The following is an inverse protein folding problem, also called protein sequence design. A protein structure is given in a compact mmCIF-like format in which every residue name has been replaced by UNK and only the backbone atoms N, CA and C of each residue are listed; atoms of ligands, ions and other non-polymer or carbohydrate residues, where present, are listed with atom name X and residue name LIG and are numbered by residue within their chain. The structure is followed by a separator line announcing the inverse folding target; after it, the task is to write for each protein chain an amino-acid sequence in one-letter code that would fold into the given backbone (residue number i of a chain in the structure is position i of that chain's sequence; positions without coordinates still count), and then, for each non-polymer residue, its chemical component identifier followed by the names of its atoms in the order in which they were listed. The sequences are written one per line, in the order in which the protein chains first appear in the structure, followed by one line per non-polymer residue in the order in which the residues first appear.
data_IF_430738045744
#
_entry.id   IF_430738045744
#
_cell.length_a   1.000
_cell.length_b   1.000
_cell.length_c   1.000
_cell.angle_alpha   90.00
_cell.angle_beta   90.00
_cell.angle_gamma   90.00
#
_symmetry.space_group_name_H-M   'P 1'
#
loop_
_entity.id
_entity.type
_entity.pdbx_description
1 polymer ?
#
# COMPACT_ATOMS: atom_id res chain seq x y z
N UNK A 1 26.82 -12.38 32.42
CA UNK A 1 26.46 -11.12 31.91
C UNK A 1 26.80 -11.00 30.03
N UNK A 2 26.17 -10.91 29.40
CA UNK A 2 26.47 -10.34 28.10
C UNK A 2 24.80 -10.13 27.30
N UNK A 3 24.94 -8.56 26.91
CA UNK A 3 24.33 -8.17 26.42
C UNK A 3 23.34 -8.72 25.28
N UNK A 4 22.46 -7.83 25.40
CA UNK A 4 21.69 -8.08 23.99
C UNK A 4 22.33 -7.89 22.35
N UNK A 5 21.53 -8.79 21.41
CA UNK A 5 21.63 -8.34 20.52
C UNK A 5 21.02 -7.08 19.89
N UNK A 6 21.83 -6.19 19.11
CA UNK A 6 21.37 -5.24 18.13
C UNK A 6 19.56 -5.07 17.78
N UNK A 7 19.62 -3.20 18.23
CA UNK A 7 18.00 -2.77 17.97
C UNK A 7 17.32 -3.34 16.36
N UNK A 8 16.72 -3.69 16.32
CA UNK A 8 15.80 -2.98 15.46
C UNK A 8 14.91 -1.92 15.65
N UNK A 9 14.99 -1.03 14.71
CA UNK A 9 14.36 0.02 14.55
C UNK A 9 12.84 -0.33 14.47
N UNK A 10 12.27 -0.54 15.26
CA UNK A 10 10.74 -1.15 15.61
C UNK A 10 10.07 0.08 15.41
N UNK A 11 10.02 1.05 14.11
CA UNK A 11 9.01 2.49 13.78
C UNK A 11 7.62 1.52 13.87
N UNK A 12 6.95 1.41 14.58
CA UNK A 12 5.30 1.03 15.24
C UNK A 12 4.97 0.72 13.64
N UNK A 13 4.44 -0.65 13.63
CA UNK A 13 3.41 -1.14 12.95
C UNK A 13 2.52 -2.04 13.98
N UNK A 14 1.54 -2.13 14.63
CA UNK A 14 1.14 -3.25 15.61
C UNK A 14 0.56 -4.24 14.04
N UNK A 15 0.80 -5.13 15.09
CA UNK A 15 0.65 -6.78 14.71
C UNK A 15 -1.45 -6.65 15.03
N UNK A 16 -1.37 -7.53 13.75
CA UNK A 16 -2.88 -8.31 14.10
C UNK A 16 -4.33 -7.57 12.76
N UNK A 17 -4.14 -6.73 12.28
CA UNK A 17 -4.69 -7.18 10.79
C UNK A 17 -3.84 -7.57 9.52
N UNK A 18 -3.94 -8.17 8.28
CA UNK A 18 -2.93 -8.65 7.45
C UNK A 18 -2.88 -7.36 6.32
N UNK A 19 -2.60 -6.85 6.59
CA UNK A 19 -2.07 -5.46 5.47
C UNK A 19 -1.75 -6.27 4.52
N UNK A 20 -2.20 -6.08 3.42
CA UNK A 20 -1.31 -6.46 1.96
C UNK A 20 -1.02 -5.39 1.48
N UNK A 21 0.04 -5.67 0.63
CA UNK A 21 0.29 -4.87 -0.25
C UNK A 21 0.23 -4.94 -1.69
N UNK A 22 -0.78 -4.07 -2.43
CA UNK A 22 -1.70 -3.19 -3.40
C UNK A 22 -0.86 -4.35 -4.68
N UNK A 23 0.23 -4.83 -4.69
CA UNK A 23 0.52 -5.70 -5.94
C UNK A 23 0.28 -7.21 -5.23
N UNK A 24 -0.02 -7.24 -4.61
CA UNK A 24 -0.19 -9.04 -4.02
C UNK A 24 -2.04 -9.34 -4.18
N UNK A 25 -2.38 -8.06 -4.45
CA UNK A 25 -4.25 -7.63 -4.29
C UNK A 25 -4.55 -8.37 -5.44
N UNK A 26 -6.03 -8.90 -5.83
CA UNK A 26 -6.39 -9.73 -6.79
C UNK A 26 -6.97 -8.68 -7.34
N UNK A 27 -7.27 -8.79 -8.72
CA UNK A 27 -8.24 -7.81 -9.55
C UNK A 27 -9.63 -8.16 -9.00
N UNK A 28 -10.73 -6.86 -8.62
CA UNK A 28 -12.43 -7.22 -8.29
C UNK A 28 -11.97 -6.67 -6.44
N UNK A 29 -11.07 -7.22 -6.29
CA UNK A 29 -10.40 -6.60 -4.36
C UNK A 29 -10.66 -5.60 -4.41
N UNK A 30 -11.35 -4.63 -3.35
CA UNK A 30 -11.40 -3.58 -2.76
C UNK A 30 -10.93 -3.72 -1.08
N UNK A 31 -10.56 -2.35 -0.62
CA UNK A 31 -9.79 -1.98 0.56
C UNK A 31 -9.26 -0.69 0.95
N UNK A 32 -8.59 -0.67 2.06
CA UNK A 32 -8.44 0.55 2.78
C UNK A 32 -7.37 0.85 2.38
N UNK A 33 -6.26 1.81 1.80
CA UNK A 33 -4.97 2.28 2.50
C UNK A 33 -4.60 2.42 3.61
N UNK A 34 -3.85 1.76 4.11
CA UNK A 34 -3.47 2.05 6.20
C UNK A 34 -2.18 2.72 5.75
N UNK A 35 -1.33 2.44 5.00
CA UNK A 35 0.28 3.32 5.00
C UNK A 35 0.81 3.15 3.62
N UNK A 36 1.88 3.94 3.23
CA UNK A 36 2.22 4.20 1.95
C UNK A 36 3.84 4.18 1.91
N UNK A 37 4.99 3.01 2.20
CA UNK A 37 5.94 3.69 2.12
C UNK A 37 6.68 3.66 1.06
N UNK A 38 8.01 3.98 1.53
CA UNK A 38 9.10 4.53 0.67
C UNK A 38 9.00 5.77 0.74
N UNK A 39 9.96 6.61 -0.37
CA UNK A 39 10.65 7.55 -0.02
C UNK A 39 9.76 8.92 -0.11
N UNK A 40 9.73 10.15 0.76
CA UNK A 40 8.92 11.08 1.09
C UNK A 40 8.53 11.77 -0.74
N UNK A 41 9.35 11.78 -1.56
CA UNK A 41 8.71 12.25 -2.96
C UNK A 41 8.20 11.25 -3.50
N UNK A 42 8.27 10.00 -3.43
CA UNK A 42 6.79 8.94 -3.58
C UNK A 42 5.08 9.31 -3.33
N UNK A 43 5.60 9.12 -1.82
CA UNK A 43 4.68 9.69 -0.68
C UNK A 43 3.87 10.79 -1.30
N UNK A 44 4.30 11.52 -1.05
CA UNK A 44 4.04 13.07 -1.75
C UNK A 44 3.04 13.15 -3.22
N UNK A 45 3.88 12.18 -3.78
CA UNK A 45 3.60 12.44 -5.37
C UNK A 45 1.81 11.08 -5.14
N UNK A 46 1.97 10.32 -4.58
CA UNK A 46 0.70 9.12 -5.01
C UNK A 46 -0.70 10.07 -3.93
N UNK A 47 -0.12 10.87 -2.68
CA UNK A 47 -1.08 12.08 -2.02
C UNK A 47 -1.51 12.90 -2.86
N UNK A 48 -1.13 13.62 -4.15
CA UNK A 48 -0.78 14.31 -4.58
C UNK A 48 -1.88 13.86 -6.09
N UNK A 49 -1.60 12.44 -6.35
CA UNK A 49 -2.56 11.91 -7.06
C UNK A 49 -3.97 11.34 -6.83
N UNK A 50 -4.57 11.67 -5.27
CA UNK A 50 -5.27 11.26 -4.47
C UNK A 50 -5.20 9.75 -3.68
N UNK A 51 -4.20 8.77 -4.01
CA UNK A 51 -3.91 7.65 -2.85
C UNK A 51 -3.49 8.73 -1.68
N UNK A 52 -3.99 8.16 -0.90
CA UNK A 52 -3.76 9.21 0.70
C UNK A 52 -4.28 7.40 1.53
N UNK A 53 -3.34 7.58 2.40
CA UNK A 53 -4.21 6.32 4.03
C UNK A 53 -5.27 6.96 4.19
N UNK A 54 -6.06 6.30 4.21
CA UNK A 54 -7.65 6.29 5.06
C UNK A 54 -8.52 6.58 3.31
N UNK A 55 -8.18 5.70 2.32
CA UNK A 55 -8.56 5.91 1.00
C UNK A 55 -8.57 5.07 0.40
N UNK A 56 -9.89 4.45 0.20
CA UNK A 56 -10.62 3.49 -0.29
C UNK A 56 -10.09 3.23 -1.95
N UNK A 57 -9.63 2.23 -1.96
CA UNK A 57 -9.65 2.07 -3.27
C UNK A 57 -10.08 0.40 -3.73
N UNK A 58 -10.12 0.32 -5.06
CA UNK A 58 -10.56 -1.58 -5.88
C UNK A 58 -9.57 -1.07 -6.64
N UNK A 59 -8.57 -2.81 -6.81
CA UNK A 59 -8.06 -3.07 -7.92
C UNK A 59 -8.93 -3.21 -8.96
N UNK A 60 -8.79 -3.09 -9.92
CA UNK A 60 -9.89 -2.72 -11.01
C UNK A 60 -8.95 -4.03 -12.26
N UNK A 61 -7.23 -3.91 -12.37
CA UNK A 61 -7.15 -4.95 -13.65
C UNK A 61 -5.41 -4.47 -13.01
N UNK A 62 -4.85 -6.12 -13.35
CA UNK A 62 -3.80 -6.15 -12.51
C UNK A 62 -3.01 -6.65 -13.92
N UNK A 63 -1.62 -6.21 -14.38
CA UNK A 63 -0.95 -6.71 -15.48
C UNK A 63 0.20 -6.98 -14.70
N UNK A 64 1.05 -7.66 -16.06
CA UNK A 64 2.78 -7.85 -15.51
C UNK A 64 3.33 -6.18 -15.78
N UNK A 65 2.72 -5.69 -16.43
CA UNK A 65 3.40 -3.67 -16.52
C UNK A 65 3.07 -3.39 -15.17
N UNK A 66 2.07 -3.17 -14.45
CA UNK A 66 1.33 -2.61 -13.39
C UNK A 66 0.62 -3.43 -12.89
N UNK A 67 -0.09 -2.23 -11.95
CA UNK A 67 -1.49 -2.64 -11.25
C UNK A 67 -2.80 -1.12 -11.56
N UNK A 68 -3.77 -1.28 -12.28
CA UNK A 68 -4.66 -0.76 -12.34
C UNK A 68 -5.79 -0.64 -11.22
N UNK A 69 -5.79 0.81 -10.79
CA UNK A 69 -6.41 0.78 -9.25
C UNK A 69 -7.55 1.92 -9.16
N UNK A 70 -8.60 1.27 -9.02
CA UNK A 70 -9.68 2.87 -9.42
C UNK A 70 -10.17 3.95 -7.23
N UNK A 71 -9.59 4.58 -7.48
CA UNK A 71 -9.84 5.30 -5.90
C UNK A 71 -10.70 6.73 -6.05
N UNK A 72 -12.10 6.78 -5.47
CA UNK A 72 -13.27 8.01 -5.32
C UNK A 72 -13.28 7.74 -7.16
N UNK A 73 -13.46 6.44 -7.88
CA UNK A 73 -13.77 7.27 -9.53
C UNK A 73 -13.23 7.14 -10.23
N UNK A 74 -11.95 7.66 -9.98
CA UNK A 74 -10.36 7.85 -10.60
C UNK A 74 -9.82 6.36 -10.30
N UNK A 75 -9.67 6.35 -12.40
CA UNK A 75 -8.83 5.10 -12.51
C UNK A 75 -7.09 5.32 -12.29
N UNK A 76 -6.47 4.89 -11.53
CA UNK A 76 -4.79 5.22 -11.38
C UNK A 76 -4.01 4.06 -11.89
N UNK A 77 -3.04 3.89 -12.84
CA UNK A 77 -2.14 2.89 -13.17
C UNK A 77 -1.37 3.24 -12.27
N UNK A 78 -0.82 1.98 -11.26
CA UNK A 78 0.31 1.91 -10.57
C UNK A 78 1.64 1.27 -11.28
N UNK A 79 3.07 1.75 -11.25
CA UNK A 79 4.01 0.73 -11.10
C UNK A 79 4.09 -0.07 -10.03
N UNK A 80 4.09 -1.43 -10.94
CA UNK A 80 4.36 -2.69 -9.42
C UNK A 80 5.21 -2.43 -8.63
N UNK A 81 6.45 -1.09 -8.35
CA UNK A 81 7.44 -1.35 -7.61
C UNK A 81 6.72 0.33 -6.84
N UNK A 82 5.58 0.75 -7.13
CA UNK A 82 4.76 1.61 -6.21
C UNK A 82 3.96 1.05 -5.84
N UNK A 83 2.91 0.10 -6.52
CA UNK A 83 2.10 -0.97 -5.80
C UNK A 83 2.65 -2.06 -4.68
N UNK A 84 4.03 -2.17 -4.73
CA UNK A 84 4.41 -3.11 -3.72
C UNK A 84 5.19 -2.06 -2.32
N UNK A 85 4.44 -0.96 -2.50
CA UNK A 85 4.89 0.41 -0.99
C UNK A 85 3.42 0.95 -0.32
N UNK A 86 2.34 0.09 -1.15
CA UNK A 86 0.87 0.77 -0.63
C UNK A 86 0.52 -0.51 0.31
N UNK A 87 0.37 -0.22 1.32
CA UNK A 87 -0.28 -1.23 2.69
C UNK A 87 -1.93 -1.35 2.23
N UNK A 88 -2.60 -2.20 2.06
CA UNK A 88 -3.66 -2.49 2.18
C UNK A 88 -4.53 -3.16 2.99
N UNK A 89 -5.59 -2.40 3.48
CA UNK A 89 -6.17 -3.50 4.18
C UNK A 89 -7.53 -3.59 3.62
N UNK A 90 -7.57 -4.97 3.53
CA UNK A 90 -9.15 -5.81 3.01
C UNK A 90 -10.18 -5.72 3.72
N UNK A 91 -11.32 -5.23 2.82
CA UNK A 91 -12.58 -5.48 3.29
C UNK A 91 -12.95 -6.89 3.28
N UNK A 92 -13.29 -7.45 4.16
CA UNK A 92 -12.95 -9.13 4.67
C UNK A 92 -14.30 -9.38 4.01
#
# INVERSE_FOLDING_TARGET
MRGFPMQYPQDRQPPDAPLTDLAAMRPGAAGVIRAIEGEAALRRRLRHLGLRPGGAIRVVQKSSAGTVVSSRGLKLALAPAAARRVLIERDA
#
